data_IF_532685038944
#
_entry.id   IF_532685038944
#
_cell.length_a   1.000
_cell.length_b   1.000
_cell.length_c   1.000
_cell.angle_alpha   90.00
_cell.angle_beta   90.00
_cell.angle_gamma   90.00
#
_symmetry.space_group_name_H-M   'P 1'
#
loop_
_entity.id
_entity.type
_entity.pdbx_description
1 polymer ?
#
# COMPACT_ATOMS: atom_id res chain seq x y z
N UNK A 1 -12.16 -5.53 -26.20
CA UNK A 1 -11.89 -4.94 -25.08
C UNK A 1 -10.31 -5.21 -25.81
N UNK A 2 -9.77 -6.48 -26.31
CA UNK A 2 -8.09 -6.40 -26.73
C UNK A 2 -8.00 -5.87 -27.87
N UNK A 3 -9.08 -6.15 -29.06
CA UNK A 3 -8.73 -5.89 -30.33
C UNK A 3 -9.07 -4.23 -30.38
N UNK A 4 -9.73 -3.73 -29.90
CA UNK A 4 -9.74 -2.07 -30.30
C UNK A 4 -8.43 -1.47 -29.07
N UNK A 5 -8.01 -1.99 -28.71
CA UNK A 5 -6.35 -1.59 -27.96
C UNK A 5 -5.85 -1.47 -29.06
N UNK A 6 -5.29 -2.29 -29.56
CA UNK A 6 -4.22 -2.23 -31.15
C UNK A 6 -4.89 -1.32 -32.49
N UNK A 7 -6.49 -0.52 -32.01
CA UNK A 7 -6.31 0.20 -32.65
C UNK A 7 -6.22 1.82 -32.56
N UNK A 8 -6.00 1.71 -31.22
CA UNK A 8 -5.65 3.00 -30.58
C UNK A 8 -3.68 3.50 -30.23
N UNK A 9 -3.40 2.04 -30.15
CA UNK A 9 -1.79 2.41 -30.17
C UNK A 9 -1.35 2.30 -31.45
N UNK A 10 -1.22 3.05 -32.20
CA UNK A 10 0.15 2.66 -33.88
C UNK A 10 1.76 2.03 -33.32
N UNK A 11 1.60 1.19 -33.29
CA UNK A 11 2.98 0.23 -32.69
C UNK A 11 4.16 0.62 -33.38
N UNK A 12 4.48 1.98 -34.44
CA UNK A 12 5.03 2.23 -35.16
C UNK A 12 5.74 3.65 -34.65
N UNK A 13 4.74 4.77 -33.89
CA UNK A 13 4.68 5.62 -33.52
C UNK A 13 5.04 6.46 -31.98
N UNK A 14 5.39 5.06 -31.21
CA UNK A 14 5.53 5.04 -29.97
C UNK A 14 6.36 6.34 -29.86
N UNK A 15 6.50 7.12 -29.39
CA UNK A 15 7.36 8.33 -28.79
C UNK A 15 6.53 9.34 -27.51
N UNK A 16 7.54 8.52 -26.67
CA UNK A 16 7.05 8.60 -25.07
C UNK A 16 7.18 10.16 -24.99
N UNK A 17 6.12 10.92 -25.38
CA UNK A 17 5.71 12.28 -24.87
C UNK A 17 5.81 12.66 -23.39
N UNK A 18 6.50 13.95 -22.88
CA UNK A 18 7.01 14.35 -21.63
C UNK A 18 5.86 13.68 -20.89
N UNK A 19 4.78 14.06 -21.33
CA UNK A 19 3.41 13.79 -20.47
C UNK A 19 2.97 12.30 -19.71
N UNK A 20 3.63 11.44 -20.56
CA UNK A 20 3.46 9.96 -20.20
C UNK A 20 4.28 9.69 -19.27
N UNK A 21 5.61 10.60 -19.38
CA UNK A 21 6.84 10.43 -17.58
C UNK A 21 6.39 10.85 -16.34
N UNK A 22 5.61 11.94 -17.25
CA UNK A 22 5.38 12.60 -15.66
C UNK A 22 4.08 12.03 -14.96
N UNK A 23 2.79 11.48 -16.22
CA UNK A 23 1.76 10.27 -15.43
C UNK A 23 2.31 9.37 -14.44
N UNK A 24 3.31 8.70 -15.29
CA UNK A 24 4.30 7.35 -14.32
C UNK A 24 4.61 8.10 -12.89
N UNK A 25 5.04 9.30 -12.98
CA UNK A 25 5.86 9.41 -11.60
C UNK A 25 5.08 10.03 -10.79
N UNK A 26 3.50 10.61 -11.49
CA UNK A 26 2.67 11.05 -10.43
C UNK A 26 1.96 9.77 -9.90
N UNK A 27 1.54 8.85 -10.55
CA UNK A 27 0.77 7.68 -10.56
C UNK A 27 1.56 6.77 -9.27
N UNK A 28 3.18 6.77 -9.83
CA UNK A 28 4.01 6.09 -8.65
C UNK A 28 3.83 6.98 -7.15
N UNK A 29 4.35 7.69 -7.31
CA UNK A 29 4.13 8.66 -6.01
C UNK A 29 2.94 8.71 -5.33
N UNK A 30 1.48 8.38 -6.17
CA UNK A 30 0.82 8.08 -5.13
C UNK A 30 0.14 6.88 -4.79
N UNK A 31 0.62 5.75 -5.44
CA UNK A 31 1.15 4.09 -4.96
C UNK A 31 1.60 4.46 -3.66
N UNK A 32 3.28 5.02 -3.90
CA UNK A 32 3.81 4.73 -2.36
C UNK A 32 3.39 5.56 -1.49
N UNK A 33 3.06 6.80 -1.40
CA UNK A 33 1.68 7.63 -0.54
C UNK A 33 0.53 6.62 0.09
N UNK A 34 -0.21 5.79 -0.64
CA UNK A 34 -1.44 5.27 -0.27
C UNK A 34 -1.05 3.86 0.35
N UNK A 35 0.56 3.25 -0.09
CA UNK A 35 0.92 1.91 0.43
C UNK A 35 1.22 2.15 2.03
N UNK A 36 1.71 3.62 2.12
CA UNK A 36 2.36 3.88 3.63
C UNK A 36 1.45 4.64 3.93
N UNK A 37 0.31 4.91 4.04
CA UNK A 37 -0.79 5.24 4.67
C UNK A 37 -1.43 4.13 4.92
N UNK A 38 -1.62 2.89 4.23
CA UNK A 38 -2.19 1.59 4.87
C UNK A 38 -1.33 0.89 5.61
N UNK A 39 0.10 0.97 5.53
CA UNK A 39 1.07 0.32 6.26
C UNK A 39 1.14 1.60 7.42
N UNK A 40 1.05 2.42 7.90
CA UNK A 40 1.23 3.31 9.21
C UNK A 40 0.28 2.84 10.45
N UNK A 41 -0.83 2.67 10.32
CA UNK A 41 -1.23 2.12 11.72
C UNK A 41 -0.67 0.56 12.14
N UNK A 42 -0.31 -0.22 11.47
CA UNK A 42 0.19 -1.42 12.18
C UNK A 42 1.65 -1.53 12.07
N UNK A 43 2.26 -0.91 11.00
CA UNK A 43 3.45 0.00 11.83
C UNK A 43 3.81 0.71 12.99
N UNK A 44 2.97 1.19 13.47
CA UNK A 44 3.26 2.39 15.18
C UNK A 44 3.13 0.99 16.00
N UNK A 45 1.64 -0.07 15.89
CA UNK A 45 1.13 -0.34 16.71
C UNK A 45 2.42 -1.88 16.85
N UNK A 46 2.95 -1.81 15.49
CA UNK A 46 4.65 -2.93 15.94
C UNK A 46 5.25 -2.43 16.25
N UNK A 47 5.42 -1.21 16.49
CA UNK A 47 6.78 -0.88 16.98
C UNK A 47 7.01 -0.45 18.24
N UNK A 48 5.35 0.22 18.55
CA UNK A 48 5.05 0.08 20.06
C UNK A 48 5.28 -1.18 21.22
N UNK A 49 4.58 -2.25 20.42
CA UNK A 49 4.45 -3.44 20.97
C UNK A 49 6.04 -4.06 20.98
N UNK A 50 6.62 -3.96 20.27
CA UNK A 50 8.30 -4.39 20.05
C UNK A 50 9.06 -3.39 21.45
N UNK A 51 8.80 -2.09 21.42
CA UNK A 51 9.54 -1.50 22.72
C UNK A 51 8.96 -1.86 23.98
N UNK A 52 7.95 -2.22 23.75
CA UNK A 52 6.86 -3.08 24.76
C UNK A 52 7.20 -4.47 25.48
N UNK A 53 7.93 -5.06 24.15
CA UNK A 53 8.48 -6.13 24.70
C UNK A 53 10.03 -6.16 25.15
N UNK A 54 10.43 -4.88 24.46
CA UNK A 54 11.61 -4.92 24.96
C UNK A 54 12.32 -4.60 26.36
N UNK A 55 11.04 -3.63 27.01
CA UNK A 55 10.83 -3.76 28.37
C UNK A 55 10.58 -4.90 29.26
N UNK A 56 9.90 -5.63 28.77
CA UNK A 56 9.25 -7.24 29.48
C UNK A 56 10.70 -7.85 29.32
N UNK A 57 11.24 -7.92 28.49
CA UNK A 57 12.40 -8.45 28.12
C UNK A 57 13.83 -8.18 29.48
N UNK A 58 13.69 -6.89 29.79
CA UNK A 58 14.15 -6.74 31.33
C UNK A 58 14.07 -6.83 32.04
N UNK A 59 12.67 -6.80 32.72
CA UNK A 59 11.98 -7.35 33.48
C UNK A 59 11.16 -8.44 34.20
N UNK A 60 11.34 -9.25 33.29
CA UNK A 60 11.41 -11.24 33.21
C UNK A 60 12.65 -11.91 32.54
N UNK A 61 13.61 -11.96 32.98
CA UNK A 61 15.19 -12.15 32.45
C UNK A 61 15.09 -13.86 32.24
N UNK A 62 13.74 -14.43 32.89
CA UNK A 62 13.77 -16.10 33.04
C UNK A 62 13.05 -16.30 31.33
N UNK A 63 12.05 -15.56 31.08
CA UNK A 63 11.11 -15.83 30.11
C UNK A 63 11.59 -15.73 28.67
N UNK A 64 11.56 -16.89 27.62
CA UNK A 64 11.97 -16.94 26.33
C UNK A 64 11.52 -16.09 25.42
N UNK A 65 11.93 -14.50 25.88
CA UNK A 65 11.44 -13.88 24.58
C UNK A 65 11.60 -13.90 23.23
N UNK A 66 12.22 -14.69 22.82
CA UNK A 66 12.12 -14.23 21.48
C UNK A 66 11.08 -15.35 20.94
N UNK A 67 10.16 -16.27 21.65
CA UNK A 67 9.44 -17.48 21.25
C UNK A 67 7.90 -16.27 21.32
N UNK A 68 7.96 -15.65 23.02
CA UNK A 68 6.78 -14.87 23.27
C UNK A 68 6.68 -13.79 22.44
N UNK A 69 7.76 -12.87 21.89
CA UNK A 69 7.73 -11.76 20.97
C UNK A 69 7.29 -11.90 19.63
N UNK A 70 7.69 -13.13 19.26
CA UNK A 70 7.47 -13.69 18.11
C UNK A 70 5.85 -14.08 17.93
N UNK A 71 5.64 -14.80 18.92
CA UNK A 71 4.31 -14.94 18.81
C UNK A 71 3.14 -13.73 19.39
N UNK A 72 3.81 -13.28 20.11
CA UNK A 72 2.70 -11.54 20.54
C UNK A 72 2.97 -10.58 19.29
N UNK A 73 3.54 -10.35 18.35
CA UNK A 73 3.41 -9.82 17.73
C UNK A 73 2.78 -10.28 16.23
N UNK A 74 2.77 -11.93 15.81
CA UNK A 74 2.14 -12.54 15.01
C UNK A 74 0.50 -12.25 15.51
N UNK A 75 -0.08 -12.16 16.86
CA UNK A 75 -1.45 -11.73 17.18
C UNK A 75 -1.81 -10.67 17.11
N UNK A 76 -0.98 -9.49 17.37
CA UNK A 76 -0.80 -7.74 17.09
C UNK A 76 -1.11 -7.78 16.04
N UNK A 77 -0.28 -7.88 15.05
CA UNK A 77 -0.29 -7.88 13.99
C UNK A 77 -1.47 -8.21 13.19
N UNK A 78 -1.47 -9.28 13.37
CA UNK A 78 -2.78 -9.90 12.47
C UNK A 78 -4.40 -9.25 13.04
N UNK A 79 -4.54 -8.78 14.57
CA UNK A 79 -5.46 -7.92 14.88
C UNK A 79 -5.46 -6.64 14.69
N UNK A 80 -3.76 -5.95 14.18
CA UNK A 80 -4.38 -4.76 13.60
C UNK A 80 -4.91 -4.63 12.13
N UNK A 81 -4.16 -5.64 11.45
CA UNK A 81 -4.62 -5.83 10.06
C UNK A 81 -6.44 -5.35 10.00
N UNK A 82 -6.29 -6.93 10.71
CA UNK A 82 -8.24 -6.67 10.55
C UNK A 82 -8.53 -5.48 10.61
N UNK A 83 -8.90 -5.14 11.90
CA UNK A 83 -9.14 -3.41 11.94
C UNK A 83 -8.80 -2.65 11.20
N UNK A 84 -7.59 -2.76 10.32
CA UNK A 84 -7.32 -1.58 9.18
C UNK A 84 -7.95 -2.03 7.75
N UNK A 85 -7.76 -3.32 7.57
CA UNK A 85 -9.00 -3.80 6.45
C UNK A 85 -10.22 -3.20 6.11
N UNK A 86 -10.88 -3.34 7.68
CA UNK A 86 -12.27 -2.41 8.19
C UNK A 86 -12.54 -1.38 7.60
N UNK A 87 -11.21 -0.08 8.16
CA UNK A 87 -11.32 0.92 7.52
C UNK A 87 -10.94 0.78 5.81
N UNK A 88 -10.50 0.43 5.17
CA UNK A 88 -10.71 0.40 4.28
C UNK A 88 -11.72 -0.16 3.10
N UNK A 89 -12.85 -1.12 3.43
CA UNK A 89 -13.71 -0.95 2.60
C UNK A 89 -14.52 0.31 2.78
N UNK A 90 -14.30 1.35 3.66
CA UNK A 90 -14.73 2.10 3.54
C UNK A 90 -14.54 3.52 2.60
N UNK A 91 -13.00 3.45 2.03
CA UNK A 91 -11.73 4.36 1.18
C UNK A 91 -11.63 4.17 -0.08
N UNK A 92 -12.05 2.56 -0.24
CA UNK A 92 -12.75 1.74 -1.92
C UNK A 92 -13.09 2.77 -2.68
N UNK A 93 -14.27 3.00 -2.28
CA UNK A 93 -14.84 3.85 -3.18
C UNK A 93 -14.02 4.82 -3.66
N UNK A 94 -13.70 5.82 -3.07
CA UNK A 94 -12.84 6.61 -3.96
C UNK A 94 -11.60 6.18 -4.60
N UNK A 95 -11.23 5.67 -4.04
CA UNK A 95 -9.83 4.86 -4.88
C UNK A 95 -10.11 4.46 -6.06
N UNK A 96 -11.39 4.02 -6.87
CA UNK A 96 -11.70 2.84 -7.82
C UNK A 96 -12.30 4.41 -8.79
N UNK A 97 -13.01 5.62 -8.02
CA UNK A 97 -13.25 6.34 -8.68
C UNK A 97 -11.97 7.62 -9.21
N UNK A 98 -11.29 7.24 -8.10
CA UNK A 98 -10.09 8.31 -8.68
C UNK A 98 -9.28 7.22 -9.70
N UNK A 99 -9.21 5.52 -9.96
CA UNK A 99 -8.45 5.22 -10.92
C UNK A 99 -8.94 5.23 -12.04
N UNK A 100 -10.62 5.61 -11.99
CA UNK A 100 -11.21 5.66 -13.62
C UNK A 100 -11.04 7.07 -14.22
N UNK A 101 -10.75 7.92 -13.60
CA UNK A 101 -10.13 8.91 -13.85
C UNK A 101 -8.44 9.43 -14.25
N UNK A 102 -7.85 8.09 -13.78
CA UNK A 102 -6.43 8.73 -14.63
C UNK A 102 -6.87 7.63 -15.85
N UNK A 103 -7.61 6.64 -16.08
CA UNK A 103 -7.52 5.80 -17.39
C UNK A 103 -8.24 6.40 -18.18
N UNK A 104 -9.08 7.66 -17.74
CA UNK A 104 -9.55 8.76 -18.76
C UNK A 104 -8.47 9.76 -19.10
N UNK A 105 -7.56 10.25 -18.63
CA UNK A 105 -5.93 10.97 -18.93
C UNK A 105 -5.16 9.80 -19.35
N UNK A 106 -5.03 8.77 -19.11
CA UNK A 106 -3.86 7.76 -20.37
C UNK A 106 -4.64 7.75 -21.28
N UNK A 107 -5.88 7.83 -21.98
CA UNK A 107 -6.73 7.81 -23.19
C UNK A 107 -6.57 8.62 -24.01
N UNK A 108 -6.46 10.21 -23.30
CA UNK A 108 -6.53 11.62 -23.86
C UNK A 108 -4.67 11.87 -24.20
N UNK A 109 -3.37 10.68 -23.35
CA UNK A 109 -2.49 10.99 -23.91
C UNK A 109 -2.13 10.38 -25.08
N UNK A 110 -2.47 9.52 -25.64
CA UNK A 110 -2.35 8.37 -26.95
C UNK A 110 -2.93 9.68 -27.77
#
# INVERSE_FOLDING_TARGET
>A
AIAESFKRIPLMGFSPTANLWALFIETSKNVFVLALKFAAPTMVVLLLSSVALGIVARTVPQMNIFIVGLSLQIVIGFTVLIFSASMFGILYGQTLTDMAAVMMRFTRAF
#
